data_IF_579927645532
#
_entry.id   IF_579927645532
#
_cell.length_a   1.000
_cell.length_b   1.000
_cell.length_c   1.000
_cell.angle_alpha   90.00
_cell.angle_beta   90.00
_cell.angle_gamma   90.00
#
_symmetry.space_group_name_H-M   'P 1'
#
loop_
_entity.id
_entity.type
_entity.pdbx_description
1 polymer ?
#
# COMPACT_ATOMS: atom_id res chain seq x y z
N UNK A 1 5.16 9.06 14.04
CA UNK A 1 4.92 7.75 14.08
C UNK A 1 3.65 6.62 14.07
N UNK A 2 3.20 7.52 13.00
CA UNK A 2 1.31 6.77 12.60
C UNK A 2 1.90 6.07 11.48
N UNK A 3 2.54 5.97 11.06
CA UNK A 3 3.30 4.73 9.69
C UNK A 3 3.61 3.35 10.70
N UNK A 4 4.32 3.86 11.96
CA UNK A 4 4.58 2.34 12.11
C UNK A 4 3.31 1.91 13.27
N UNK A 5 2.38 2.84 13.67
CA UNK A 5 1.19 1.98 13.93
C UNK A 5 0.43 1.44 13.15
N UNK A 6 0.70 1.52 11.46
CA UNK A 6 -0.58 1.22 10.57
C UNK A 6 0.42 0.04 10.19
N UNK A 7 1.73 -0.16 10.21
CA UNK A 7 2.79 -0.99 10.38
C UNK A 7 2.34 -2.33 11.16
N UNK A 8 1.62 -1.52 12.60
CA UNK A 8 1.73 -2.75 13.80
C UNK A 8 0.33 -3.70 13.95
N UNK A 9 -0.21 -2.77 12.97
CA UNK A 9 -1.72 -2.93 12.81
C UNK A 9 -2.23 -3.68 11.80
N UNK A 10 -1.49 -3.72 10.52
CA UNK A 10 -0.79 -5.17 9.13
C UNK A 10 -0.71 -6.08 9.64
N UNK A 11 0.83 -5.91 10.35
CA UNK A 11 1.38 -7.15 10.87
C UNK A 11 0.56 -8.33 12.05
N UNK A 12 -0.01 -6.98 12.42
CA UNK A 12 -1.35 -8.23 14.09
C UNK A 12 -2.31 -8.86 12.97
N UNK A 13 -2.86 -8.00 12.29
CA UNK A 13 -4.17 -8.68 11.40
C UNK A 13 -3.77 -9.41 10.48
N UNK A 14 -2.04 -9.68 9.78
CA UNK A 14 -1.73 -10.84 9.46
C UNK A 14 -1.63 -12.09 9.89
N UNK A 15 -0.90 -11.66 11.03
CA UNK A 15 -0.48 -12.75 12.40
C UNK A 15 -1.78 -13.36 12.81
N UNK A 16 -3.07 -12.43 12.80
CA UNK A 16 -4.15 -13.54 13.39
C UNK A 16 -4.92 -13.92 12.35
N UNK A 17 -4.00 -14.58 11.06
CA UNK A 17 -5.20 -15.28 9.85
C UNK A 17 -5.66 -14.38 8.73
N UNK A 18 -5.44 -12.91 8.97
CA UNK A 18 -6.40 -11.90 8.28
C UNK A 18 -5.43 -12.21 6.82
N UNK A 19 -6.18 -12.04 5.30
CA UNK A 19 -6.14 -12.42 4.12
C UNK A 19 -6.75 -10.68 3.84
N UNK A 20 -6.72 -10.62 2.26
CA UNK A 20 -6.94 -9.86 1.74
C UNK A 20 -8.49 -9.09 1.59
N UNK A 21 -9.06 -10.65 1.91
CA UNK A 21 -10.60 -10.67 2.06
C UNK A 21 -11.19 -10.96 3.21
N UNK A 22 -9.79 -11.22 4.27
CA UNK A 22 -10.98 -11.22 5.65
C UNK A 22 -11.60 -10.49 6.28
N UNK A 23 -12.67 -10.41 7.32
CA UNK A 23 -13.01 -9.86 7.94
C UNK A 23 -13.22 -9.84 9.74
N UNK A 24 -12.72 -8.99 10.16
CA UNK A 24 -12.47 -9.02 12.11
C UNK A 24 -10.97 -9.25 11.95
N UNK A 25 -10.13 -8.97 13.32
CA UNK A 25 -9.19 -9.06 13.73
C UNK A 25 -8.76 -9.62 15.01
N UNK A 26 -8.17 -8.88 16.16
CA UNK A 26 -7.55 -8.86 17.34
C UNK A 26 -7.84 -7.11 18.03
N UNK A 27 -7.68 -7.53 18.89
CA UNK A 27 -7.79 -6.00 19.84
C UNK A 27 -6.07 -5.49 19.59
N UNK A 28 -5.08 -6.19 19.40
CA UNK A 28 -3.66 -5.45 18.96
C UNK A 28 -3.70 -5.03 17.82
N UNK A 29 -4.34 -5.55 16.88
CA UNK A 29 -4.66 -5.08 15.22
C UNK A 29 -5.32 -3.43 15.06
N UNK A 30 -6.99 -3.98 15.84
CA UNK A 30 -7.65 -2.58 15.79
C UNK A 30 -7.35 -1.37 17.04
N UNK A 31 -6.70 -1.65 17.91
CA UNK A 31 -6.04 -0.69 18.73
C UNK A 31 -4.89 -0.14 17.97
N UNK A 32 -4.06 -0.25 17.43
CA UNK A 32 -2.99 -0.27 16.56
C UNK A 32 -3.68 0.91 15.15
N UNK A 33 -4.80 0.14 14.80
CA UNK A 33 -5.33 0.98 13.43
C UNK A 33 -5.47 2.41 14.01
N UNK A 34 -6.72 2.38 15.20
CA UNK A 34 -7.03 3.38 15.80
C UNK A 34 -6.06 4.84 16.28
N UNK A 35 -5.20 4.04 16.76
CA UNK A 35 -3.89 4.95 17.27
C UNK A 35 -2.59 5.45 15.79
N UNK A 36 -2.89 4.80 15.04
CA UNK A 36 -2.16 5.51 13.54
C UNK A 36 -3.09 6.66 13.06
N UNK A 37 -4.33 6.34 13.23
CA UNK A 37 -5.30 7.56 12.86
C UNK A 37 -5.32 8.60 13.45
N UNK A 38 -5.63 8.51 15.00
CA UNK A 38 -5.34 9.27 16.02
C UNK A 38 -3.80 10.11 15.97
N UNK A 39 -2.54 9.64 15.44
CA UNK A 39 -1.79 9.96 15.48
C UNK A 39 -1.03 10.66 14.27
N UNK A 40 -2.05 10.27 13.10
CA UNK A 40 -1.91 11.36 12.03
C UNK A 40 -2.53 12.26 12.65
N UNK A 41 -3.74 12.52 12.47
CA UNK A 41 -4.65 13.59 12.94
C UNK A 41 -3.43 14.89 13.53
N UNK A 42 -2.88 14.07 14.50
CA UNK A 42 -2.63 14.86 15.87
C UNK A 42 -1.07 15.95 15.02
N UNK A 43 -0.51 14.64 13.95
CA UNK A 43 0.86 15.35 13.56
C UNK A 43 0.24 16.79 12.57
N UNK A 44 -0.27 17.27 12.33
CA UNK A 44 -1.14 18.13 11.32
C UNK A 44 -2.32 18.73 12.17
N UNK A 45 -1.96 18.81 13.63
CA UNK A 45 -3.01 19.69 14.52
C UNK A 45 -4.35 19.53 14.20
N UNK A 46 -4.80 18.61 13.69
CA UNK A 46 -6.38 18.41 12.81
C UNK A 46 -7.39 17.77 14.33
N UNK A 47 -8.57 17.77 14.56
CA UNK A 47 -8.95 17.16 15.84
C UNK A 47 -9.74 15.97 14.83
N UNK A 48 -9.44 14.73 15.02
CA UNK A 48 -9.99 13.32 14.53
C UNK A 48 -11.18 12.89 15.50
N UNK A 49 -12.14 13.66 16.47
CA UNK A 49 -12.83 12.95 16.99
C UNK A 49 -13.94 12.20 16.02
N UNK A 50 -14.76 13.26 15.01
CA UNK A 50 -15.41 12.69 14.59
C UNK A 50 -15.69 12.15 13.14
N UNK A 51 -14.00 11.88 12.77
CA UNK A 51 -13.58 11.08 12.04
C UNK A 51 -13.04 9.84 12.73
N UNK A 52 -12.84 9.69 13.80
CA UNK A 52 -12.97 8.37 15.01
C UNK A 52 -14.17 7.72 15.06
N UNK A 53 -15.32 8.65 14.88
CA UNK A 53 -16.38 8.10 15.17
C UNK A 53 -17.44 7.61 14.08
N UNK A 54 -16.74 7.86 13.22
CA UNK A 54 -17.61 7.69 11.59
C UNK A 54 -17.15 6.18 11.42
N UNK A 55 -19.08 5.76 11.15
CA UNK A 55 -18.83 4.19 11.02
C UNK A 55 -17.99 3.52 9.79
N UNK A 56 -17.50 4.01 9.00
CA UNK A 56 -16.22 3.78 8.04
C UNK A 56 -14.94 3.63 8.44
N UNK A 57 -14.74 4.37 9.93
CA UNK A 57 -13.59 4.42 10.04
C UNK A 57 -13.35 3.33 11.61
N UNK A 58 -14.43 3.45 12.58
CA UNK A 58 -14.83 2.60 13.46
C UNK A 58 -15.96 1.68 13.15
N UNK A 59 -15.12 0.57 12.38
CA UNK A 59 -15.70 -0.72 12.46
C UNK A 59 -15.19 -1.65 12.94
N UNK A 60 -14.99 -1.21 14.49
CA UNK A 60 -14.54 -2.59 15.67
C UNK A 60 -14.24 -3.64 15.11
N UNK A 61 -13.37 -4.17 16.26
CA UNK A 61 -12.21 -5.47 16.30
C UNK A 61 -13.00 -6.28 15.22
N UNK A 62 -14.23 -6.69 15.11
CA UNK A 62 -14.82 -7.68 14.43
C UNK A 62 -15.05 -7.33 12.97
N UNK A 63 -14.69 -6.15 12.34
CA UNK A 63 -14.79 -5.40 11.22
C UNK A 63 -14.00 -5.00 10.12
N UNK A 64 -12.78 -5.18 11.62
CA UNK A 64 -11.17 -4.70 10.65
C UNK A 64 -11.46 -5.28 9.85
N UNK A 65 -10.50 -4.69 8.50
CA UNK A 65 -10.46 -5.63 6.90
C UNK A 65 -9.27 -5.13 6.66
N UNK A 66 -8.08 -5.43 5.94
CA UNK A 66 -6.76 -4.96 5.89
C UNK A 66 -7.03 -3.83 4.52
N UNK A 67 -8.14 -3.57 4.14
CA UNK A 67 -8.22 -2.02 3.27
C UNK A 67 -8.64 -0.72 4.13
N UNK A 68 -9.11 -1.10 5.26
CA UNK A 68 -9.03 -0.03 6.76
C UNK A 68 -7.51 0.31 6.90
N UNK A 69 -6.92 -0.62 7.31
CA UNK A 69 -5.72 -0.32 7.99
C UNK A 69 -5.04 0.18 6.79
N UNK A 70 -4.93 -0.11 5.27
CA UNK A 70 -4.20 0.21 4.17
C UNK A 70 -4.21 1.95 3.66
N UNK A 71 -6.03 2.05 3.59
CA UNK A 71 -6.37 3.22 3.58
C UNK A 71 -5.78 4.48 4.38
N UNK A 72 -5.70 4.10 5.64
CA UNK A 72 -5.59 5.21 6.79
C UNK A 72 -3.77 5.46 6.81
N UNK A 73 -2.83 4.36 6.02
CA UNK A 73 -1.88 4.41 5.61
C UNK A 73 -1.16 5.14 4.82
N UNK A 74 -2.23 4.88 3.73
CA UNK A 74 -2.21 5.71 2.39
C UNK A 74 -2.65 7.28 2.91
N UNK A 75 -3.61 7.55 3.43
CA UNK A 75 -4.10 8.99 3.76
C UNK A 75 -2.34 9.52 4.71
N UNK A 76 -2.25 8.99 5.48
CA UNK A 76 -0.95 9.47 6.19
C UNK A 76 0.13 9.63 5.28
N UNK A 77 0.40 9.07 4.68
CA UNK A 77 1.40 8.43 3.43
C UNK A 77 1.64 9.37 2.56
N UNK A 78 0.75 10.45 1.95
CA UNK A 78 0.31 11.47 0.86
C UNK A 78 1.65 12.09 0.14
N UNK A 79 2.24 12.10 0.66
CA UNK A 79 3.65 12.46 0.62
C UNK A 79 5.28 11.48 0.79
N UNK A 80 4.93 10.16 0.82
CA UNK A 80 5.67 9.27 1.16
C UNK A 80 5.64 8.17 -0.07
N UNK A 81 6.97 8.21 -0.82
CA UNK A 81 6.64 7.26 -2.05
C UNK A 81 6.39 5.58 -1.91
N UNK A 82 6.39 5.22 -0.06
CA UNK A 82 6.08 4.33 0.63
C UNK A 82 4.88 3.35 -0.17
N UNK A 83 3.88 4.35 -0.14
CA UNK A 83 2.57 3.74 -0.94
C UNK A 83 2.90 3.44 -1.83
N UNK A 84 3.58 3.58 -3.16
CA UNK A 84 3.52 2.56 -3.96
C UNK A 84 4.44 0.91 -3.55
N UNK A 85 5.09 1.26 -2.90
CA UNK A 85 5.50 -0.36 -2.08
C UNK A 85 4.32 -0.92 -1.59
N UNK A 86 3.55 -0.37 -0.70
CA UNK A 86 2.43 -1.08 -0.19
C UNK A 86 1.02 -1.58 -1.20
N UNK A 87 1.49 -0.63 -2.50
CA UNK A 87 0.31 -0.94 -3.32
C UNK A 87 1.03 -2.32 -4.55
N UNK A 88 2.04 -2.90 -4.76
CA UNK A 88 2.83 -3.64 -5.02
C UNK A 88 2.83 -4.67 -3.92
N UNK A 89 2.96 -4.80 -2.67
CA UNK A 89 2.66 -5.75 -1.76
C UNK A 89 1.49 -6.41 -1.94
N UNK A 90 0.59 -5.99 -2.55
CA UNK A 90 -0.52 -6.64 -1.97
C UNK A 90 -1.41 -6.50 -3.44
N UNK A 91 -0.35 -6.41 -4.43
CA UNK A 91 -0.50 -6.76 -6.27
C UNK A 91 -1.58 -5.61 -6.75
N UNK A 92 -1.64 -4.74 -6.07
CA UNK A 92 -2.83 -4.13 -6.80
C UNK A 92 -4.11 -4.11 -6.50
N UNK A 93 -4.55 -4.84 -5.31
CA UNK A 93 -5.86 -5.67 -5.36
C UNK A 93 -7.19 -4.46 -5.04
N UNK A 94 -7.81 -4.56 -5.58
CA UNK A 94 -9.26 -3.94 -5.81
C UNK A 94 -9.52 -4.23 -4.26
N UNK A 95 -9.26 -5.10 -3.60
CA UNK A 95 -9.82 -6.04 -2.12
C UNK A 95 -9.22 -4.86 -1.48
N UNK A 96 -7.58 -5.01 -1.28
CA UNK A 96 -7.19 -3.67 -0.32
C UNK A 96 -6.99 -2.30 -0.89
N UNK A 97 -7.35 -2.56 -2.25
CA UNK A 97 -7.03 -0.54 -2.08
C UNK A 97 -8.21 0.02 -3.15
N UNK A 98 -9.55 0.21 -2.56
CA UNK A 98 -10.48 0.59 -3.25
C UNK A 98 -11.04 1.75 -4.37
N UNK A 99 -11.34 1.56 -5.52
CA UNK A 99 -11.29 2.40 -6.60
C UNK A 99 -9.81 3.01 -7.15
N UNK A 100 -8.44 2.00 -6.74
CA UNK A 100 -7.42 2.07 -7.58
C UNK A 100 -7.69 1.75 -8.67
N UNK A 101 -7.52 2.45 -9.49
CA UNK A 101 -7.26 1.97 -11.16
C UNK A 101 -6.24 2.39 -11.89
N UNK A 102 -5.97 1.45 -13.07
CA UNK A 102 -4.64 1.58 -13.52
C UNK A 102 -4.93 2.59 -14.45
N UNK A 103 -3.33 3.52 -14.74
CA UNK A 103 -3.66 4.66 -15.90
C UNK A 103 -4.13 4.07 -16.85
N UNK A 104 -5.37 5.13 -17.44
CA UNK A 104 -5.81 5.20 -18.67
C UNK A 104 -5.10 5.27 -19.48
N UNK A 105 -4.36 5.59 -20.50
CA UNK A 105 -4.02 5.80 -20.95
C UNK A 105 -4.32 6.29 -22.49
N UNK A 106 -4.34 7.60 -22.50
CA UNK A 106 -5.14 8.28 -23.60
C UNK A 106 -4.93 7.94 -24.98
N UNK A 107 -3.90 7.05 -24.81
CA UNK A 107 -3.65 6.01 -26.34
C UNK A 107 -3.37 4.57 -26.02
N UNK A 108 -4.75 3.57 -25.88
CA UNK A 108 -4.58 2.70 -25.17
C UNK A 108 -3.56 1.33 -26.04
N UNK A 109 -2.59 2.13 -27.20
CA UNK A 109 -1.66 1.49 -28.11
C UNK A 109 -0.29 1.46 -27.69
N UNK A 110 0.05 1.86 -26.36
CA UNK A 110 1.71 1.77 -25.60
C UNK A 110 1.76 0.45 -25.43
N UNK A 111 3.22 0.78 -25.09
CA UNK A 111 4.05 -0.79 -24.16
C UNK A 111 3.41 -0.60 -22.65
N UNK A 112 2.91 -2.16 -22.66
CA UNK A 112 2.32 -2.04 -21.55
C UNK A 112 1.45 -1.50 -20.89
N UNK A 113 0.34 -1.35 -21.77
CA UNK A 113 -1.07 -0.84 -21.64
C UNK A 113 -2.19 -1.76 -20.82
N UNK A 114 -2.79 -1.08 -19.78
CA UNK A 114 -3.16 -2.42 -18.92
C UNK A 114 -2.31 -3.11 -17.89
N UNK A 115 -1.61 -3.07 -18.09
CA UNK A 115 -0.16 -3.47 -16.63
C UNK A 115 0.49 -2.37 -15.57
N UNK A 116 0.19 -2.68 -14.55
CA UNK A 116 0.79 -1.97 -13.66
C UNK A 116 2.42 -2.10 -13.39
N UNK A 117 3.38 -0.70 -13.54
CA UNK A 117 4.51 -0.80 -13.35
C UNK A 117 4.79 -1.59 -11.78
N UNK A 118 5.42 -1.57 -11.43
CA UNK A 118 6.54 -2.68 -10.83
C UNK A 118 7.64 -2.22 -9.94
N UNK A 119 8.42 -1.20 -11.17
CA UNK A 119 9.93 -1.28 -11.27
C UNK A 119 10.32 -0.23 -12.35
N UNK A 120 11.18 0.85 -11.56
CA UNK A 120 12.04 1.47 -12.35
C UNK A 120 13.13 0.27 -13.58
N UNK A 121 13.33 1.09 -14.79
CA UNK A 121 14.21 0.79 -15.89
C UNK A 121 15.48 0.99 -15.14
N UNK A 122 16.65 0.14 -15.61
CA UNK A 122 18.05 0.35 -15.45
C UNK A 122 18.22 1.89 -16.27
N UNK A 123 19.13 2.86 -16.05
CA UNK A 123 20.05 3.89 -16.88
C UNK A 123 20.23 3.28 -17.76
N UNK A 124 20.02 4.02 -18.98
CA UNK A 124 20.29 4.02 -20.52
C UNK A 124 21.98 3.78 -20.52
N UNK A 125 22.52 4.73 -20.00
CA UNK A 125 23.82 4.64 -19.47
C UNK A 125 24.53 3.59 -19.38
N UNK A 126 23.99 3.02 -18.27
CA UNK A 126 24.38 1.71 -17.53
C UNK A 126 24.83 0.41 -19.03
N UNK A 127 23.85 0.74 -19.82
CA UNK A 127 24.55 -0.14 -21.01
C UNK A 127 25.70 0.31 -21.54
N UNK A 128 26.20 1.31 -21.59
CA UNK A 128 27.36 1.87 -21.95
C UNK A 128 28.36 1.22 -20.71
N UNK A 129 28.68 1.67 -19.69
CA UNK A 129 29.34 1.26 -18.79
C UNK A 129 29.57 0.10 -18.23
N UNK A 130 28.37 -0.53 -18.21
CA UNK A 130 28.17 -2.00 -17.10
C UNK A 130 27.59 -3.01 -18.12
N UNK A 131 27.85 -3.22 -19.59
CA UNK A 131 26.59 -4.08 -20.44
C UNK A 131 26.26 -5.57 -20.10
N UNK A 132 27.31 -6.25 -19.47
CA UNK A 132 27.11 -7.57 -19.79
C UNK A 132 26.54 -8.08 -18.04
N UNK A 133 26.22 -7.04 -17.07
CA UNK A 133 25.84 -7.25 -15.71
C UNK A 133 24.15 -6.47 -16.06
N UNK A 134 24.28 -5.24 -16.91
CA UNK A 134 23.05 -5.37 -17.42
C UNK A 134 21.70 -5.80 -17.95
N UNK A 135 22.54 -6.54 -19.18
CA UNK A 135 21.74 -7.43 -19.57
C UNK A 135 21.61 -8.67 -19.12
N UNK A 136 22.39 -9.01 -18.34
CA UNK A 136 21.94 -10.18 -17.10
C UNK A 136 21.04 -10.50 -16.43
N UNK A 137 20.92 -8.87 -15.75
CA UNK A 137 19.36 -8.81 -14.83
C UNK A 137 18.75 -8.02 -15.06
N UNK A 138 18.68 -6.90 -15.90
CA UNK A 138 17.80 -6.48 -16.40
C UNK A 138 16.02 -6.60 -16.76
N UNK A 139 15.06 -6.18 -16.27
CA UNK A 139 13.71 -6.67 -16.00
C UNK A 139 12.83 -5.53 -17.18
N UNK A 140 11.76 -6.13 -17.20
CA UNK A 140 10.79 -5.12 -17.70
C UNK A 140 10.54 -4.00 -16.90
N UNK A 141 9.47 -3.24 -16.82
CA UNK A 141 9.10 -2.37 -15.68
C UNK A 141 7.73 -2.82 -14.85
N UNK A 142 7.28 -3.74 -16.04
CA UNK A 142 6.06 -5.01 -15.47
C UNK A 142 6.23 -6.18 -14.49
N UNK A 143 7.88 -6.14 -14.49
CA UNK A 143 8.06 -7.43 -14.06
C UNK A 143 8.45 -7.66 -12.12
N UNK A 144 7.73 -8.22 -11.61
CA UNK A 144 7.84 -8.39 -9.86
C UNK A 144 9.10 -8.01 -9.72
N UNK A 145 9.23 -7.47 -8.54
CA UNK A 145 10.83 -7.70 -7.78
C UNK A 145 10.34 -8.87 -6.61
N UNK A 146 11.72 -8.56 -6.01
CA UNK A 146 12.03 -10.54 -5.48
C UNK A 146 11.06 -10.13 -4.33
N UNK A 147 10.31 -9.66 -3.98
CA UNK A 147 9.60 -9.45 -2.81
C UNK A 147 7.97 -9.33 -2.94
N UNK A 148 7.71 -9.43 -3.68
CA UNK A 148 6.44 -9.16 -4.90
C UNK A 148 6.21 -10.91 -5.24
N UNK A 149 5.69 -11.84 -3.88
CA UNK A 149 5.29 -13.34 -3.78
C UNK A 149 3.82 -13.16 -4.04
#
# INVERSE_FOLDING_TARGET
YAEAKFIKAEAAFLANGGTTTSVGSNSVAYAAYKEGIAASMSKYGADGADYLADTSVDVSETGLMLNHIMKEKYIHNFLNPETFVDYRRYNFSDNVFKGLKIRQEVDASGDYAGQWFRRASYPAAELNSNRANVEANRQTPVTPVWWEL
#
